data_IF_534686547622
#
_entry.id   IF_534686547622
#
_cell.length_a   1.000
_cell.length_b   1.000
_cell.length_c   1.000
_cell.angle_alpha   90.00
_cell.angle_beta   90.00
_cell.angle_gamma   90.00
#
_symmetry.space_group_name_H-M   'P 1'
#
loop_
_entity.id
_entity.type
_entity.pdbx_description
1 polymer ?
#
# COMPACT_ATOMS: atom_id res chain seq x y z
N UNK A 1 -22.65 4.37 -6.62
CA UNK A 1 -21.61 4.63 -6.08
C UNK A 1 -21.63 6.41 -6.44
N UNK A 2 -21.96 7.19 -5.52
CA UNK A 2 -21.74 9.23 -6.16
C UNK A 2 -20.45 8.81 -7.29
N UNK A 3 -20.02 9.80 -7.57
CA UNK A 3 -18.54 10.10 -8.46
C UNK A 3 -19.05 12.03 -8.44
N UNK A 4 -17.59 12.47 -7.71
CA UNK A 4 -16.93 13.45 -7.43
C UNK A 4 -16.10 13.88 -8.70
N UNK A 5 -16.82 14.58 -9.48
CA UNK A 5 -15.54 15.73 -10.07
C UNK A 5 -14.94 16.58 -9.87
N UNK A 6 -13.38 16.21 -9.71
CA UNK A 6 -12.53 17.21 -9.17
C UNK A 6 -11.30 17.56 -10.13
N UNK A 7 -11.19 18.70 -10.41
CA UNK A 7 -9.89 19.27 -11.10
C UNK A 7 -8.59 18.95 -10.52
N UNK A 8 -7.45 18.06 -11.04
CA UNK A 8 -6.36 18.13 -10.53
C UNK A 8 -5.19 18.27 -11.31
N UNK A 9 -3.89 18.69 -11.08
CA UNK A 9 -3.03 18.91 -12.04
C UNK A 9 -2.26 18.10 -11.90
N UNK A 10 -1.77 16.96 -12.96
CA UNK A 10 -0.98 15.65 -13.16
C UNK A 10 0.43 16.14 -14.25
N UNK A 11 1.42 15.75 -13.81
CA UNK A 11 2.35 15.67 -14.88
C UNK A 11 2.07 15.16 -16.33
N UNK A 12 2.17 16.27 -17.28
CA UNK A 12 1.82 15.76 -18.79
C UNK A 12 2.57 14.18 -19.27
N UNK A 13 3.49 13.45 -19.23
CA UNK A 13 4.24 12.30 -19.41
C UNK A 13 3.57 11.26 -18.69
N UNK A 14 3.59 11.45 -17.18
CA UNK A 14 2.58 10.97 -16.25
C UNK A 14 1.12 10.28 -17.07
N UNK A 15 0.27 11.56 -17.46
CA UNK A 15 -1.15 11.36 -18.17
C UNK A 15 -0.85 10.65 -19.35
N UNK A 16 0.16 10.96 -19.96
CA UNK A 16 0.16 10.52 -21.41
C UNK A 16 0.24 8.52 -20.87
N UNK A 17 1.15 8.15 -20.35
CA UNK A 17 1.13 7.10 -19.96
C UNK A 17 0.44 6.42 -19.30
N UNK A 18 -0.53 6.68 -18.29
CA UNK A 18 -1.60 6.50 -17.38
C UNK A 18 -3.07 6.53 -18.49
N UNK A 19 -2.74 7.47 -19.83
CA UNK A 19 -3.90 6.89 -21.02
C UNK A 19 -3.06 5.94 -22.02
N UNK A 20 -2.51 5.38 -22.23
CA UNK A 20 -1.98 4.50 -23.03
C UNK A 20 -2.38 3.29 -21.91
N UNK A 21 -1.95 3.12 -20.83
CA UNK A 21 -2.69 2.22 -19.63
C UNK A 21 -3.89 1.71 -19.38
N UNK A 22 -4.37 2.83 -19.37
CA UNK A 22 -6.21 2.69 -19.72
C UNK A 22 -7.05 2.17 -20.38
N UNK A 23 -6.47 2.66 -21.68
CA UNK A 23 -6.95 1.84 -22.60
C UNK A 23 -8.51 2.40 -23.17
N UNK A 24 -9.04 0.82 -23.23
CA UNK A 24 -10.73 0.77 -23.03
C UNK A 24 -11.67 1.09 -21.76
N UNK A 25 -10.39 0.49 -21.10
CA UNK A 25 -10.90 0.61 -19.30
C UNK A 25 -11.46 2.09 -19.06
N UNK A 26 -10.14 3.26 -19.47
CA UNK A 26 -10.44 4.50 -19.26
C UNK A 26 -9.74 5.08 -18.14
N UNK A 27 -9.35 6.35 -18.04
CA UNK A 27 -8.37 6.95 -17.20
C UNK A 27 -8.76 6.84 -16.21
N UNK A 28 -10.56 7.18 -15.86
CA UNK A 28 -10.86 7.01 -14.54
C UNK A 28 -10.83 6.34 -13.30
N UNK A 29 -11.32 5.47 -14.07
CA UNK A 29 -10.90 3.46 -13.73
C UNK A 29 -9.64 3.33 -12.97
N UNK A 30 -8.69 3.60 -13.86
CA UNK A 30 -7.56 3.44 -13.41
C UNK A 30 -7.36 4.33 -12.82
N UNK A 31 -7.64 5.51 -12.62
CA UNK A 31 -7.16 6.32 -11.53
C UNK A 31 -7.95 5.71 -9.85
N UNK A 32 -8.89 5.68 -9.81
CA UNK A 32 -9.45 5.20 -9.02
C UNK A 32 -9.27 3.93 -8.27
N UNK A 33 -8.87 2.58 -9.18
CA UNK A 33 -8.18 1.82 -8.89
C UNK A 33 -6.76 2.31 -8.20
N UNK A 34 -6.10 2.44 -8.74
CA UNK A 34 -4.09 3.51 -8.30
C UNK A 34 -4.69 4.00 -6.87
N UNK A 35 -5.38 5.20 -6.82
CA UNK A 35 -5.76 5.68 -5.51
C UNK A 35 -6.64 4.39 -4.24
N UNK A 36 -7.62 3.79 -4.97
CA UNK A 36 -7.86 2.75 -3.66
C UNK A 36 -6.79 1.87 -3.20
N UNK A 37 -5.47 1.12 -3.58
CA UNK A 37 -4.54 0.76 -3.54
C UNK A 37 -3.70 1.65 -2.44
N UNK A 38 -3.54 2.92 -3.28
CA UNK A 38 -2.72 3.99 -2.45
C UNK A 38 -3.21 3.93 -1.07
N UNK A 39 -4.75 4.71 -0.99
CA UNK A 39 -5.21 4.84 0.19
C UNK A 39 -5.30 3.49 1.41
N UNK A 40 -5.34 2.24 0.57
CA UNK A 40 -5.29 0.78 1.58
C UNK A 40 -3.91 1.01 2.30
N UNK A 41 -2.68 0.78 1.31
CA UNK A 41 -1.49 1.33 1.65
C UNK A 41 -1.08 2.10 2.72
N UNK A 42 -1.72 3.34 2.77
CA UNK A 42 -1.59 4.39 4.23
C UNK A 42 -2.41 3.94 5.45
N UNK A 43 -3.56 3.30 5.21
CA UNK A 43 -4.30 2.99 6.20
C UNK A 43 -3.23 1.73 7.23
N UNK A 44 -2.69 0.78 5.98
CA UNK A 44 -1.86 -0.01 6.70
C UNK A 44 -0.81 0.55 7.08
N UNK A 45 -0.20 1.59 7.09
CA UNK A 45 1.05 1.99 7.58
C UNK A 45 0.87 2.76 8.77
N UNK A 46 -0.18 3.55 8.55
CA UNK A 46 -0.49 4.19 10.29
C UNK A 46 -0.95 2.98 11.12
N UNK A 47 -2.07 2.05 10.89
CA UNK A 47 -2.00 0.97 11.63
C UNK A 47 -0.60 0.39 12.75
N UNK A 48 0.27 0.30 11.61
CA UNK A 48 1.71 -0.22 11.80
C UNK A 48 2.50 0.94 12.74
N UNK A 49 2.32 2.32 12.48
CA UNK A 49 3.23 2.72 13.21
C UNK A 49 2.10 3.07 14.42
N UNK A 50 0.44 2.73 14.90
CA UNK A 50 0.03 3.09 15.98
C UNK A 50 0.18 2.13 16.64
N UNK A 51 0.68 1.12 16.33
CA UNK A 51 1.10 -0.43 17.26
C UNK A 51 2.54 -0.04 17.62
N UNK A 52 3.37 0.24 16.88
CA UNK A 52 4.57 0.18 17.04
C UNK A 52 4.81 1.54 18.56
N UNK A 53 3.95 2.86 18.39
CA UNK A 53 3.82 3.73 19.31
C UNK A 53 3.00 2.82 20.67
N UNK A 54 2.00 1.97 20.15
CA UNK A 54 1.37 1.77 21.39
C UNK A 54 2.27 0.76 22.12
N UNK A 55 3.06 -0.70 21.69
CA UNK A 55 3.46 -1.65 21.94
C UNK A 55 5.18 -1.82 21.96
N UNK A 56 5.35 -0.83 21.46
CA UNK A 56 7.14 -0.50 21.10
C UNK A 56 7.66 -2.21 20.80
N UNK A 57 9.23 -2.39 20.52
CA UNK A 57 9.75 -3.19 19.42
C UNK A 57 9.88 -4.38 20.23
N UNK A 58 9.20 -5.73 19.31
CA UNK A 58 9.46 -7.39 19.82
C UNK A 58 10.62 -7.05 20.43
N UNK A 59 10.35 -7.69 21.87
CA UNK A 59 11.52 -8.16 22.63
C UNK A 59 12.78 -9.51 21.61
N UNK A 60 13.85 -9.40 21.85
CA UNK A 60 14.90 -10.53 21.15
C UNK A 60 14.03 -11.33 21.38
N UNK A 61 14.08 -12.36 22.69
CA UNK A 61 14.32 -13.29 22.92
C UNK A 61 12.61 -13.91 22.48
N UNK A 62 11.70 -13.26 22.31
CA UNK A 62 10.06 -13.76 21.48
C UNK A 62 10.09 -14.28 20.05
N UNK A 63 11.36 -12.98 19.58
CA UNK A 63 11.84 -13.25 18.40
C UNK A 63 12.28 -14.75 17.48
N UNK A 64 13.31 -15.11 18.45
CA UNK A 64 14.25 -15.90 18.53
C UNK A 64 13.61 -17.09 18.38
N UNK A 65 12.36 -17.71 19.96
CA UNK A 65 11.46 -18.12 19.97
C UNK A 65 10.39 -18.18 18.50
N UNK A 66 10.29 -17.35 18.04
CA UNK A 66 9.22 -17.38 16.81
C UNK A 66 10.35 -18.02 15.39
N UNK A 67 11.18 -17.58 15.40
CA UNK A 67 12.22 -17.71 14.35
C UNK A 67 12.27 -19.63 14.61
N UNK A 68 12.69 -20.29 15.71
CA UNK A 68 12.87 -21.55 16.23
C UNK A 68 11.61 -22.42 15.78
N UNK A 69 10.39 -21.78 16.14
CA UNK A 69 9.04 -22.63 15.95
C UNK A 69 8.72 -22.27 14.91
N UNK A 70 8.69 -21.47 13.74
CA UNK A 70 8.28 -21.56 12.38
C UNK A 70 9.27 -21.08 11.49
N UNK A 71 10.18 -22.20 11.41
CA UNK A 71 11.91 -21.79 10.29
C UNK A 71 11.45 -21.31 9.19
N UNK A 72 10.27 -21.83 8.23
CA UNK A 72 9.50 -21.32 7.25
C UNK A 72 9.30 -19.68 7.17
N UNK A 73 9.21 -19.03 8.45
CA UNK A 73 8.47 -17.68 8.42
C UNK A 73 9.69 -17.11 8.19
N UNK A 74 11.11 -16.84 7.92
CA UNK A 74 12.36 -16.25 7.78
C UNK A 74 12.17 -16.04 6.13
N UNK A 75 10.99 -17.03 5.27
CA UNK A 75 11.36 -16.88 3.71
C UNK A 75 10.59 -15.57 2.99
N UNK A 76 10.14 -14.90 4.09
CA UNK A 76 9.58 -13.69 3.24
C UNK A 76 10.35 -12.44 3.60
N UNK A 77 10.97 -11.61 2.50
CA UNK A 77 11.96 -10.83 2.23
C UNK A 77 10.86 -9.67 2.98
N UNK A 78 11.37 -9.66 3.91
CA UNK A 78 11.06 -7.91 4.42
C UNK A 78 11.49 -6.67 3.40
N UNK A 79 10.43 -6.17 2.78
CA UNK A 79 10.68 -5.04 2.55
C UNK A 79 10.59 -4.17 2.98
#
# INVERSE_FOLDING_TARGET
MAIAKVSVSVDAELLAEARELAGRRGLSALINDALRVRLQHARVGRLLDEMDEEFGPIPSAIEEEVRRTWPAAGRYPSA
#
